data_IF_501396859265
#
_entry.id   IF_501396859265
#
_cell.length_a   1.000
_cell.length_b   1.000
_cell.length_c   1.000
_cell.angle_alpha   90.00
_cell.angle_beta   90.00
_cell.angle_gamma   90.00
#
_symmetry.space_group_name_H-M   'P 1'
#
loop_
_entity.id
_entity.type
_entity.pdbx_description
1 polymer ?
#
# COMPACT_ATOMS: atom_id res chain seq x y z
N UNK A 1 14.98 -3.22 -19.33
CA UNK A 1 13.62 -3.63 -18.36
C UNK A 1 13.05 -2.44 -17.43
N UNK A 2 12.12 -2.37 -17.76
CA UNK A 2 11.74 -0.94 -16.70
C UNK A 2 10.85 -1.63 -16.12
N UNK A 3 10.61 -0.25 -14.88
CA UNK A 3 9.92 -0.81 -13.56
C UNK A 3 8.64 -0.97 -13.94
N UNK A 4 7.94 -1.52 -12.66
CA UNK A 4 6.74 -1.43 -12.59
C UNK A 4 6.23 -0.10 -11.61
N UNK A 5 4.79 0.16 -11.89
CA UNK A 5 4.60 1.47 -11.55
C UNK A 5 3.48 1.42 -10.41
N UNK A 6 3.01 1.76 -9.07
CA UNK A 6 1.77 1.23 -8.17
C UNK A 6 2.00 2.38 -7.47
N UNK A 7 0.27 2.48 -6.84
CA UNK A 7 -0.23 3.36 -6.01
C UNK A 7 0.15 2.71 -4.33
N UNK A 8 0.22 3.64 -3.86
CA UNK A 8 0.45 2.93 -2.17
C UNK A 8 -0.34 4.08 -1.44
N UNK A 9 -1.27 3.50 -0.43
CA UNK A 9 -2.48 4.34 -0.15
C UNK A 9 -2.34 4.31 1.36
N UNK A 10 -1.69 5.42 1.85
CA UNK A 10 -1.35 5.85 3.28
C UNK A 10 -2.61 6.49 4.01
N UNK A 11 -3.57 5.12 4.21
CA UNK A 11 -4.64 5.31 4.91
C UNK A 11 -4.73 5.52 6.60
N UNK A 12 -5.58 6.73 7.03
CA UNK A 12 -5.80 7.27 8.28
C UNK A 12 -6.88 7.07 9.19
N UNK A 13 -7.00 6.51 10.38
CA UNK A 13 -8.83 7.68 10.62
C UNK A 13 -8.63 8.74 11.47
N UNK A 14 -9.13 9.02 12.15
CA UNK A 14 -9.31 10.44 12.64
C UNK A 14 -8.15 10.36 13.55
N UNK A 15 -7.59 9.20 14.31
CA UNK A 15 -7.25 9.33 15.46
C UNK A 15 -5.85 9.28 15.16
N UNK A 16 -5.12 10.02 13.93
CA UNK A 16 -3.91 9.37 13.32
C UNK A 16 -3.43 8.03 13.28
N UNK A 17 -4.37 7.12 13.42
CA UNK A 17 -3.77 5.71 13.22
C UNK A 17 -3.56 5.21 11.71
N UNK A 18 -2.94 4.43 11.76
CA UNK A 18 -2.17 4.08 9.94
C UNK A 18 -2.66 2.80 9.68
N UNK A 19 -3.54 2.08 8.44
CA UNK A 19 -3.86 1.03 8.52
C UNK A 19 -2.69 0.04 7.56
N UNK A 20 -2.04 -0.90 7.99
CA UNK A 20 -1.17 -1.85 7.40
C UNK A 20 -2.00 -3.10 7.45
N UNK A 21 -1.33 -3.37 6.18
CA UNK A 21 -1.94 -5.42 5.84
C UNK A 21 -0.43 -6.21 5.61
N UNK A 22 -0.38 -7.87 6.42
CA UNK A 22 0.25 -8.20 6.21
C UNK A 22 0.68 -9.29 4.79
N UNK A 23 1.87 -8.89 4.83
CA UNK A 23 2.04 -9.19 3.35
C UNK A 23 2.36 -11.27 3.12
N UNK A 24 1.60 -11.65 2.24
CA UNK A 24 1.86 -13.14 1.94
C UNK A 24 2.25 -13.72 1.09
N UNK A 25 2.93 -12.89 0.23
CA UNK A 25 3.30 -12.81 -1.23
C UNK A 25 4.44 -11.81 -1.18
N UNK A 26 5.96 -12.58 -2.08
CA UNK A 26 6.86 -11.40 -2.46
C UNK A 26 6.44 -10.67 -3.42
N UNK A 27 7.16 -9.26 -3.72
CA UNK A 27 7.96 -9.15 -2.27
C UNK A 27 8.14 -8.96 -1.59
N UNK A 28 8.83 -8.72 -0.15
CA UNK A 28 8.37 -8.16 1.24
C UNK A 28 7.61 -9.47 2.06
N UNK A 29 7.54 -10.54 1.81
CA UNK A 29 6.88 -11.57 2.34
C UNK A 29 6.83 -11.50 3.55
N UNK A 30 6.00 -11.85 4.68
CA UNK A 30 6.60 -11.72 5.86
C UNK A 30 6.05 -10.51 6.79
N UNK A 31 6.31 -9.31 6.12
CA UNK A 31 5.87 -8.01 6.52
C UNK A 31 4.89 -7.22 6.82
N UNK A 32 4.05 -6.04 7.21
CA UNK A 32 3.57 -5.49 7.51
C UNK A 32 3.51 -3.88 6.41
N UNK A 33 2.71 -4.16 5.84
CA UNK A 33 2.88 -2.80 4.30
C UNK A 33 1.47 -2.16 4.51
N UNK A 34 1.96 -1.12 3.71
CA UNK A 34 0.49 0.11 3.50
C UNK A 34 -0.03 -1.15 2.69
N UNK A 35 -1.65 -0.57 2.25
CA UNK A 35 -2.56 -0.86 0.68
C UNK A 35 -1.94 -0.23 -0.58
N UNK A 36 -1.96 -0.84 -1.30
CA UNK A 36 -1.47 -1.04 -2.29
C UNK A 36 -1.62 -1.38 -3.75
N UNK A 37 -0.97 -1.20 -4.89
CA UNK A 37 -1.32 -2.15 -6.03
C UNK A 37 -0.91 -1.66 -7.51
N UNK A 38 -0.85 -2.20 -8.64
CA UNK A 38 -0.10 -2.00 -9.64
C UNK A 38 -0.86 -1.33 -10.60
N UNK A 39 -0.35 -0.01 -11.12
CA UNK A 39 -1.26 -0.14 -12.75
C UNK A 39 -1.04 -0.78 -13.30
N UNK A 40 -2.08 -1.20 -14.14
CA UNK A 40 -2.35 -1.85 -15.12
C UNK A 40 -2.07 -1.50 -16.35
N UNK A 41 -0.95 -1.86 -17.31
CA UNK A 41 -0.84 -1.31 -18.98
C UNK A 41 -2.37 -0.55 -19.74
N UNK A 42 -2.27 0.38 -20.53
CA UNK A 42 -3.55 1.34 -20.64
C UNK A 42 -4.30 1.51 -19.80
N UNK A 43 -4.70 1.58 -18.69
CA UNK A 43 -5.27 1.94 -17.32
C UNK A 43 -4.94 3.32 -16.85
N UNK A 44 -5.41 4.24 -16.84
CA UNK A 44 -5.39 5.95 -16.42
C UNK A 44 -5.11 6.02 -15.20
N UNK A 45 -4.80 6.47 -14.46
CA UNK A 45 -4.12 6.82 -13.25
C UNK A 45 -5.37 6.91 -12.34
N UNK A 46 -6.36 7.46 -12.67
CA UNK A 46 -7.46 7.79 -12.15
C UNK A 46 -8.58 6.49 -11.92
N UNK A 47 -8.34 5.87 -13.12
CA UNK A 47 -9.02 4.21 -13.12
C UNK A 47 -8.45 3.29 -12.04
N UNK A 48 -6.62 3.86 -12.20
CA UNK A 48 -6.14 2.50 -10.94
C UNK A 48 -6.76 2.61 -9.86
N UNK A 49 -6.54 4.08 -9.01
CA UNK A 49 -6.82 4.48 -8.00
C UNK A 49 -8.31 3.75 -7.82
N UNK A 50 -8.91 4.23 -8.20
CA UNK A 50 -10.49 3.86 -7.72
C UNK A 50 -10.62 2.26 -7.95
N UNK A 51 -10.11 1.60 -8.95
CA UNK A 51 -9.96 -0.09 -8.46
C UNK A 51 -9.00 -0.50 -7.35
N UNK A 52 -7.69 0.38 -7.22
CA UNK A 52 -7.38 -0.46 -6.09
C UNK A 52 -7.75 0.22 -4.90
N UNK A 53 -8.41 1.33 -4.63
CA UNK A 53 -9.30 1.50 -3.07
C UNK A 53 -10.41 0.45 -3.18
N UNK A 54 -11.12 0.16 -4.06
CA UNK A 54 -11.65 -0.58 -3.66
C UNK A 54 -11.40 -2.38 -3.79
N UNK A 55 -10.65 -2.99 -4.26
CA UNK A 55 -9.73 -3.86 -4.30
C UNK A 55 -8.99 -3.67 -2.38
N UNK A 56 -8.72 -3.04 -2.18
CA UNK A 56 -7.86 -2.73 -0.93
C UNK A 56 -8.94 -2.39 0.34
N UNK A 57 -9.50 -2.01 0.26
CA UNK A 57 -10.50 -1.30 1.36
C UNK A 57 -11.52 -1.56 1.19
N UNK A 58 -12.23 -2.32 0.06
CA UNK A 58 -14.00 -2.66 -0.19
C UNK A 58 -14.14 -1.12 0.17
N UNK A 59 -14.30 0.09 -0.49
CA UNK A 59 -15.01 1.27 -0.80
C UNK A 59 -14.38 1.09 -2.60
N UNK A 60 -16.30 1.23 -2.72
CA UNK A 60 -16.26 1.56 -4.20
C UNK A 60 -16.77 2.69 -5.14
N UNK A 61 -16.13 3.29 -5.55
CA UNK A 61 -16.23 4.35 -6.58
C UNK A 61 -15.56 5.82 -5.73
N UNK A 62 -14.50 5.41 -5.30
CA UNK A 62 -13.93 6.51 -4.61
C UNK A 62 -12.63 7.25 -5.59
N UNK A 63 -12.99 8.27 -5.87
CA UNK A 63 -12.12 9.48 -6.96
C UNK A 63 -10.67 9.47 -6.06
N UNK A 64 -9.57 9.49 -7.08
CA UNK A 64 -8.61 10.24 -7.10
C UNK A 64 -8.52 11.57 -6.06
N UNK A 65 -9.70 12.30 -6.21
CA UNK A 65 -9.65 13.91 -5.87
C UNK A 65 -9.77 13.67 -4.44
N UNK A 66 -10.00 12.42 -3.78
CA UNK A 66 -10.47 12.59 -2.32
C UNK A 66 -9.07 12.64 -1.35
N UNK A 67 -8.11 12.30 -1.75
CA UNK A 67 -6.91 11.92 -1.67
C UNK A 67 -5.93 12.89 -1.76
N UNK A 68 -4.99 13.02 -0.68
CA UNK A 68 -3.69 13.95 -1.09
C UNK A 68 -2.84 13.25 -1.61
N UNK A 69 -2.35 13.80 -2.50
CA UNK A 69 -0.52 13.18 -3.62
C UNK A 69 0.19 13.48 -2.20
N UNK A 70 0.81 12.39 -2.02
CA UNK A 70 1.78 12.51 -0.83
C UNK A 70 3.50 11.99 -1.93
N UNK A 71 3.52 12.12 -2.53
CA UNK A 71 5.09 12.11 -3.30
C UNK A 71 5.59 11.27 -4.10
N UNK A 72 6.53 10.81 -4.87
CA UNK A 72 6.90 9.82 -5.94
C UNK A 72 7.97 9.05 -5.13
N UNK A 73 7.79 7.78 -4.76
CA UNK A 73 8.74 7.28 -3.95
C UNK A 73 9.21 5.62 -5.21
N UNK A 74 10.76 5.38 -5.00
CA UNK A 74 10.86 4.07 -5.33
C UNK A 74 11.37 3.02 -4.56
N UNK A 75 10.42 1.94 -4.88
CA UNK A 75 10.59 0.54 -4.13
C UNK A 75 11.26 -0.64 -4.83
N UNK A 76 12.76 -0.47 -4.05
CA UNK A 76 13.93 -1.94 -4.64
C UNK A 76 13.32 -2.93 -3.27
N UNK A 77 13.68 -4.17 -4.03
CA UNK A 77 13.26 -5.19 -3.38
C UNK A 77 14.62 -6.81 -4.44
N UNK A 78 15.11 -7.46 -3.21
CA UNK A 78 16.03 -8.27 -3.90
C UNK A 78 15.01 -9.64 -4.16
N UNK A 79 14.38 -9.84 -4.33
CA UNK A 79 13.47 -10.77 -4.33
C UNK A 79 11.98 -10.33 -5.18
N UNK A 80 11.38 -11.20 -6.04
CA UNK A 80 9.78 -11.05 -6.84
C UNK A 80 8.91 -11.96 -6.93
N UNK A 81 7.98 -11.89 -7.54
CA UNK A 81 7.16 -13.05 -7.09
C UNK A 81 7.16 -14.24 -7.52
N UNK A 82 7.74 -14.16 -8.51
CA UNK A 82 7.85 -15.87 -8.98
C UNK A 82 8.90 -16.13 -8.28
N UNK A 83 9.36 -15.67 -6.66
CA UNK A 83 10.82 -16.29 -6.21
C UNK A 83 12.14 -16.60 -6.91
N UNK A 84 12.35 -16.49 -8.50
CA UNK A 84 13.41 -16.31 -9.16
C UNK A 84 14.85 -15.61 -8.51
N UNK A 85 15.72 -16.01 -8.73
CA UNK A 85 17.18 -16.45 -7.93
C UNK A 85 17.75 -14.80 -9.20
N UNK A 86 18.20 -14.25 -8.60
CA UNK A 86 19.00 -13.22 -9.44
C UNK A 86 18.10 -11.98 -10.12
N UNK A 87 16.73 -11.90 -9.66
CA UNK A 87 16.21 -11.06 -10.54
C UNK A 87 15.35 -10.30 -9.07
N UNK A 88 15.66 -9.01 -8.81
CA UNK A 88 14.91 -7.93 -8.14
C UNK A 88 13.50 -7.12 -8.83
N UNK A 89 12.83 -6.82 -7.89
CA UNK A 89 11.92 -6.32 -8.47
C UNK A 89 11.77 -4.51 -7.96
N UNK A 90 11.78 -4.06 -8.60
CA UNK A 90 11.36 -2.24 -8.88
C UNK A 90 10.32 -1.80 -9.46
N UNK A 91 9.87 -0.95 -8.17
CA UNK A 91 8.47 -0.24 -8.60
C UNK A 91 8.83 1.12 -8.40
N UNK A 92 8.42 1.38 -9.39
CA UNK A 92 7.88 3.54 -8.92
C UNK A 92 6.94 3.69 -8.17
N UNK A 93 6.43 4.54 -7.21
CA UNK A 93 5.48 4.51 -6.14
C UNK A 93 5.10 6.00 -6.66
N UNK A 94 3.71 5.78 -7.04
CA UNK A 94 2.85 6.88 -6.49
C UNK A 94 1.65 6.93 -4.99
N UNK A 95 2.15 7.42 -3.86
CA UNK A 95 1.75 7.60 -2.94
C UNK A 95 0.63 8.63 -2.58
N UNK A 96 -0.51 8.49 -2.23
CA UNK A 96 -1.88 8.85 -1.48
C UNK A 96 -1.92 8.91 -0.48
N UNK A 97 -2.29 9.92 0.56
CA UNK A 97 -2.29 9.68 2.12
C UNK A 97 -4.11 10.22 1.68
N UNK A 98 -4.83 9.24 2.71
CA UNK A 98 -6.41 9.70 2.49
C UNK A 98 -7.10 9.21 4.48
N UNK A 99 -7.43 9.97 4.50
CA UNK A 99 -8.26 9.64 6.00
C UNK A 99 -9.78 9.18 5.92
N UNK A 100 -9.95 8.49 6.28
CA UNK A 100 -11.29 7.76 6.57
C UNK A 100 -11.77 8.22 7.82
N UNK A 101 -13.59 8.42 7.76
CA UNK A 101 -14.19 9.04 8.60
C UNK A 101 -14.29 7.44 9.49
N UNK A 102 -15.17 6.45 8.20
CA UNK A 102 -15.79 5.04 8.93
C UNK A 102 -14.79 4.05 8.62
N UNK A 103 -14.17 3.79 9.77
CA UNK A 103 -13.21 2.46 9.43
C UNK A 103 -13.78 1.03 9.92
N UNK A 104 -15.22 1.07 9.55
CA UNK A 104 -15.99 -0.24 10.51
C UNK A 104 -15.86 -1.61 9.46
N UNK A 105 -15.72 -0.66 8.25
CA UNK A 105 -15.76 -2.55 7.38
C UNK A 105 -14.16 -2.58 6.57
N UNK A 106 -13.21 -1.78 7.02
CA UNK A 106 -11.76 -1.80 6.10
C UNK A 106 -11.17 -3.04 6.79
N UNK A 107 -10.70 -3.69 6.13
CA UNK A 107 -9.65 -4.67 6.16
C UNK A 107 -10.35 -6.24 6.68
N UNK A 108 -11.96 -6.09 6.30
CA UNK A 108 -13.20 -7.25 6.56
C UNK A 108 -13.01 -7.91 4.87
N UNK A 109 -12.63 -7.38 4.75
CA UNK A 109 -12.79 -7.73 2.92
C UNK A 109 -12.07 -8.81 2.25
N UNK A 110 -10.76 -8.53 2.40
CA UNK A 110 -10.00 -9.50 1.89
C UNK A 110 -9.27 -10.34 2.68
N UNK A 111 -9.75 -11.55 1.95
CA UNK A 111 -9.96 -12.92 2.98
C UNK A 111 -8.48 -13.80 3.18
N UNK A 112 -7.55 -12.93 2.07
CA UNK A 112 -6.30 -13.19 2.38
C UNK A 112 -5.35 -12.24 3.39
N UNK A 113 -5.40 -11.65 3.76
CA UNK A 113 -4.62 -10.85 4.41
C UNK A 113 -5.41 -10.44 5.70
N UNK A 114 -4.66 -9.94 6.39
CA UNK A 114 -4.82 -9.37 8.01
C UNK A 114 -4.54 -7.87 8.20
N UNK A 115 -5.43 -7.01 8.22
CA UNK A 115 -4.81 -5.98 8.46
C UNK A 115 -5.08 -5.27 9.96
N UNK A 116 -4.19 -4.12 10.43
CA UNK A 116 -4.43 -3.96 11.51
C UNK A 116 -3.88 -2.27 11.52
N UNK A 117 -4.49 -1.10 12.98
CA UNK A 117 -4.18 0.14 12.70
C UNK A 117 -3.21 0.75 13.45
N UNK A 118 -2.21 0.90 13.62
CA UNK A 118 -1.09 1.61 13.97
C UNK A 118 -1.01 3.01 14.13
N UNK A 119 -0.43 3.22 15.10
CA UNK A 119 -0.14 4.71 15.39
C UNK A 119 1.25 4.95 14.80
N UNK A 120 2.10 6.20 14.42
CA UNK A 120 3.00 6.42 13.23
C UNK A 120 4.49 5.70 14.36
N UNK A 121 4.31 6.28 15.42
CA UNK A 121 5.42 5.76 16.71
C UNK A 121 4.97 4.33 16.79
N UNK A 122 3.97 3.54 16.52
CA UNK A 122 4.18 2.20 16.92
C UNK A 122 4.68 1.48 15.75
N UNK A 123 4.06 1.87 14.46
CA UNK A 123 4.70 1.54 13.14
C UNK A 123 5.84 1.82 12.59
N UNK A 124 6.93 2.64 13.62
CA UNK A 124 8.32 2.60 13.49
C UNK A 124 9.14 1.87 14.31
N UNK A 125 8.41 1.33 15.46
CA UNK A 125 8.72 0.71 15.88
C UNK A 125 9.33 -0.68 16.66
N UNK A 126 8.24 -1.32 15.02
CA UNK A 126 8.17 -2.13 14.71
C UNK A 126 8.96 -3.11 13.85
N UNK A 127 9.77 -4.21 14.39
CA UNK A 127 10.68 -4.88 13.12
C UNK A 127 10.00 -5.52 12.18
N UNK A 128 8.85 -5.74 12.33
CA UNK A 128 7.93 -6.76 10.72
C UNK A 128 7.05 -5.93 10.28
N UNK A 129 7.63 -4.04 10.28
CA UNK A 129 7.00 -3.26 9.23
C UNK A 129 7.80 -3.12 8.58
N UNK A 130 7.87 -3.13 6.93
CA UNK A 130 8.87 -2.92 6.14
C UNK A 130 9.11 -1.50 5.72
N UNK A 131 10.71 -1.33 5.35
CA UNK A 131 11.10 0.11 5.97
C UNK A 131 10.54 0.76 4.57
N UNK A 132 10.35 0.31 3.09
CA UNK A 132 9.49 0.90 2.68
C UNK A 132 8.50 1.72 2.88
N UNK A 133 7.92 0.88 3.81
CA UNK A 133 6.37 1.65 4.27
C UNK A 133 6.67 2.77 5.77
N UNK A 134 7.83 2.67 6.51
CA UNK A 134 8.37 3.51 7.30
C UNK A 134 8.30 4.63 7.03
N UNK A 135 9.55 4.60 5.67
CA UNK A 135 9.76 5.93 5.08
C UNK A 135 8.27 7.17 5.19
N UNK A 136 7.53 6.54 4.80
CA UNK A 136 6.26 7.46 4.62
C UNK A 136 6.09 8.16 5.71
N UNK A 137 6.74 7.85 7.13
CA UNK A 137 6.42 8.52 8.30
C UNK A 137 7.69 8.90 8.89
N UNK A 138 9.16 8.79 8.03
CA UNK A 138 10.34 9.45 8.79
C UNK A 138 10.57 10.99 8.11
#
# INVERSE_FOLDING_TARGET
MTPLVSIDLIVSDYAGRVLVGYRRNRPALGTWFVPGGRICKNERLNAAFTRIVDAELGIAGMERSAARFGGLFEHLYDDNFAGAADISTHYVVIAYFLTLENTASVGRFDQHSRYIWLTPEALLARDDVHENTKAYFR
#
